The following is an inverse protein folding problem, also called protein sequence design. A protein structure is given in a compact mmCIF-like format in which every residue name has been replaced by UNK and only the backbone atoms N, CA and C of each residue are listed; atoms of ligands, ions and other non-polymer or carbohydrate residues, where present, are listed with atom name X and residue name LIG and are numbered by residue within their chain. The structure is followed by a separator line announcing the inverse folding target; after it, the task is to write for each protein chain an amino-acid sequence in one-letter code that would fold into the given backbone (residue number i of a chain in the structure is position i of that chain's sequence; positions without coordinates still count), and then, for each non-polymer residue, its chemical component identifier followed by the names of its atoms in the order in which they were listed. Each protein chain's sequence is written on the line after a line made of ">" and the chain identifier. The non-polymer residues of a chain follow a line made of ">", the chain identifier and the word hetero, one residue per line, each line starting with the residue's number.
data_IF_814650264454
#
_entry.id   IF_814650264454
#
_cell.length_a   1.000
_cell.length_b   1.000
_cell.length_c   1.000
_cell.angle_alpha   90.00
_cell.angle_beta   90.00
_cell.angle_gamma   90.00
#
_symmetry.space_group_name_H-M   'P 1'
#
loop_
_entity.id
_entity.type
_entity.pdbx_description
1 polymer ?
#
# COMPACT_ATOMS: atom_id res chain seq x y z
N UNK A 1 94.63 -12.30 19.74
CA UNK A 1 94.09 -11.91 18.25
C UNK A 1 92.88 -11.04 18.93
N UNK A 2 92.99 -9.68 18.50
CA UNK A 2 91.89 -8.73 18.54
C UNK A 2 90.82 -8.44 17.51
N UNK A 3 89.48 -9.05 17.50
CA UNK A 3 88.85 -8.20 16.45
C UNK A 3 88.20 -6.95 16.66
N UNK A 4 88.59 -6.14 16.06
CA UNK A 4 88.36 -4.84 15.86
C UNK A 4 86.64 -4.93 15.48
N UNK A 5 85.59 -4.48 16.05
CA UNK A 5 84.36 -4.50 15.81
C UNK A 5 84.27 -2.88 15.22
N UNK A 6 83.69 -2.47 14.09
CA UNK A 6 83.38 -1.66 13.09
C UNK A 6 82.18 -1.12 13.39
N UNK A 7 82.05 -0.43 14.36
CA UNK A 7 80.90 0.42 14.22
C UNK A 7 80.56 1.50 13.22
N UNK A 8 79.60 1.15 12.18
CA UNK A 8 79.33 2.16 10.84
C UNK A 8 78.28 2.89 11.64
N UNK A 9 79.28 4.22 11.89
CA UNK A 9 78.16 5.30 12.27
C UNK A 9 77.16 5.96 10.87
N UNK A 10 75.85 5.85 10.68
CA UNK A 10 75.02 6.20 10.21
C UNK A 10 75.06 7.61 9.96
N UNK A 11 75.16 8.49 8.81
CA UNK A 11 75.61 9.43 8.76
C UNK A 11 73.95 10.12 9.11
N UNK A 12 74.26 11.61 9.36
CA UNK A 12 72.90 12.31 9.69
C UNK A 12 72.47 12.83 8.89
N UNK A 13 72.79 12.83 7.84
CA UNK A 13 71.69 13.41 6.52
C UNK A 13 70.99 11.38 6.25
N UNK A 14 71.25 10.29 6.63
CA UNK A 14 71.04 9.26 6.20
C UNK A 14 69.68 8.98 7.41
N UNK A 15 69.80 9.23 8.62
CA UNK A 15 69.09 9.58 9.71
C UNK A 15 67.70 9.91 9.73
N UNK A 16 67.98 11.40 9.38
CA UNK A 16 66.89 12.22 8.75
C UNK A 16 66.23 11.83 7.37
N UNK A 17 66.71 11.29 6.43
CA UNK A 17 66.01 10.72 5.56
C UNK A 17 65.23 9.54 5.97
N UNK A 18 65.78 8.09 6.76
CA UNK A 18 64.72 7.68 7.27
C UNK A 18 63.81 7.73 8.31
N UNK A 19 63.59 8.45 8.99
CA UNK A 19 63.06 9.48 9.57
C UNK A 19 61.83 9.97 8.73
N UNK A 20 61.75 11.14 7.94
CA UNK A 20 61.14 11.32 6.77
C UNK A 20 60.28 9.98 6.16
N UNK A 21 60.72 9.11 5.55
CA UNK A 21 60.19 7.49 4.79
C UNK A 21 59.45 7.17 6.00
N UNK A 22 59.57 6.85 7.33
CA UNK A 22 58.94 6.40 8.58
C UNK A 22 57.89 7.31 8.77
N UNK A 23 57.47 8.68 8.67
CA UNK A 23 56.54 9.57 9.24
C UNK A 23 55.69 9.65 7.58
N UNK A 24 56.47 9.45 6.37
CA UNK A 24 55.49 9.57 5.26
C UNK A 24 54.82 8.13 5.27
N UNK A 25 55.28 7.50 5.38
CA UNK A 25 54.85 6.09 5.71
C UNK A 25 53.49 5.90 6.70
N UNK A 26 53.49 6.68 8.08
CA UNK A 26 52.86 6.61 8.67
C UNK A 26 51.46 7.20 8.18
N UNK A 27 52.05 8.33 8.11
CA UNK A 27 50.75 9.57 7.28
C UNK A 27 49.91 8.65 6.06
N UNK A 28 50.46 8.35 5.09
CA UNK A 28 50.00 7.39 4.40
C UNK A 28 49.01 6.25 4.58
N UNK A 29 49.53 5.49 5.56
CA UNK A 29 48.60 4.32 6.26
C UNK A 29 47.59 5.31 7.04
N UNK A 30 47.81 6.34 7.46
CA UNK A 30 46.37 6.90 8.87
C UNK A 30 45.14 7.55 7.68
N UNK A 31 45.93 8.24 6.49
CA UNK A 31 44.17 8.62 5.07
C UNK A 31 44.22 7.38 4.68
N UNK A 32 44.77 6.64 4.53
CA UNK A 32 44.21 5.05 3.64
C UNK A 32 43.19 4.60 5.06
N UNK A 33 43.54 4.38 5.98
CA UNK A 33 42.56 3.47 7.17
C UNK A 33 41.54 4.93 7.06
N UNK A 34 41.62 5.68 7.46
CA UNK A 34 40.86 6.77 7.09
C UNK A 34 39.63 6.56 5.63
N UNK A 35 40.43 6.61 4.64
CA UNK A 35 39.69 6.04 3.80
C UNK A 35 38.81 5.41 3.82
N UNK A 36 39.62 4.01 3.75
CA UNK A 36 38.56 2.56 4.18
C UNK A 36 37.93 2.75 5.07
N UNK A 37 38.15 3.63 6.23
CA UNK A 37 36.48 3.61 6.93
C UNK A 37 35.59 4.16 6.23
N UNK A 38 35.95 5.48 5.79
CA UNK A 38 34.82 6.41 5.77
C UNK A 38 34.29 5.65 4.02
N UNK A 39 34.80 4.53 3.57
CA UNK A 39 34.33 4.04 2.22
C UNK A 39 34.17 2.44 2.52
N UNK A 40 33.66 2.17 3.56
CA UNK A 40 33.21 0.83 4.35
C UNK A 40 31.65 1.27 3.91
N UNK A 41 31.14 0.38 3.20
CA UNK A 41 29.38 0.73 3.35
C UNK A 41 29.56 -0.30 3.95
N UNK A 42 28.83 0.48 5.30
CA UNK A 42 28.09 -0.39 6.57
C UNK A 42 27.12 -0.90 5.75
N UNK A 43 27.08 -2.61 5.00
CA UNK A 43 25.75 -3.21 4.89
C UNK A 43 25.36 -3.59 6.34
N UNK A 44 24.49 -2.92 7.01
CA UNK A 44 23.74 -2.81 7.99
C UNK A 44 23.48 -4.38 7.97
N UNK A 45 23.39 -5.07 8.62
CA UNK A 45 23.15 -6.70 8.96
C UNK A 45 21.53 -6.79 8.24
N UNK A 46 20.75 -6.64 7.18
CA UNK A 46 19.54 -7.02 6.95
C UNK A 46 18.97 -8.13 7.90
N UNK A 47 18.30 -8.02 8.78
CA UNK A 47 17.55 -8.74 9.53
C UNK A 47 16.68 -9.51 8.82
N UNK A 48 17.36 -10.60 8.06
CA UNK A 48 16.78 -11.16 7.26
C UNK A 48 15.97 -12.91 7.68
N UNK A 49 16.27 -12.47 9.42
CA UNK A 49 15.45 -13.89 10.52
C UNK A 49 13.96 -12.99 10.98
N UNK A 50 13.35 -12.25 11.26
CA UNK A 50 12.33 -12.13 11.78
C UNK A 50 11.21 -11.95 10.79
N UNK A 51 10.77 -12.68 9.54
CA UNK A 51 9.84 -12.97 9.04
C UNK A 51 8.71 -13.68 10.22
N UNK A 52 8.67 -12.79 11.28
CA UNK A 52 7.38 -13.53 12.41
C UNK A 52 6.58 -13.01 11.28
N UNK A 53 5.67 -13.73 11.06
CA UNK A 53 4.54 -13.66 10.60
C UNK A 53 3.20 -13.10 11.73
N UNK A 54 3.51 -11.63 11.65
CA UNK A 54 2.16 -11.00 13.08
C UNK A 54 0.96 -11.69 12.51
N UNK A 55 0.65 -12.60 13.17
CA UNK A 55 -0.65 -13.64 13.38
C UNK A 55 -1.66 -12.65 14.34
N UNK A 56 -2.71 -11.72 13.42
CA UNK A 56 -3.21 -11.36 14.18
C UNK A 56 -4.86 -11.97 14.22
N UNK A 57 -5.23 -11.95 15.15
CA UNK A 57 -6.57 -13.27 15.60
C UNK A 57 -7.83 -11.93 15.94
N UNK A 58 -8.78 -12.22 15.20
CA UNK A 58 -9.92 -11.24 15.18
C UNK A 58 -10.71 -11.93 15.99
N UNK A 59 -11.31 -11.92 17.09
CA UNK A 59 -12.67 -12.73 17.36
C UNK A 59 -13.78 -11.69 17.18
N UNK A 60 -14.66 -12.77 16.52
CA UNK A 60 -15.81 -12.37 16.67
C UNK A 60 -16.94 -13.19 16.95
N UNK A 61 -18.13 -12.72 17.18
CA UNK A 61 -19.31 -13.48 17.75
C UNK A 61 -19.65 -14.11 16.39
N UNK A 62 -19.50 -15.51 16.62
CA UNK A 62 -20.34 -16.69 15.76
C UNK A 62 -19.31 -16.69 14.34
N UNK A 63 -19.39 -17.39 14.04
CA UNK A 63 -18.83 -17.86 12.73
C UNK A 63 -19.81 -17.70 11.67
N UNK A 64 -19.29 -16.93 10.11
CA UNK A 64 -20.15 -16.60 9.05
C UNK A 64 -20.51 -17.78 8.47
N UNK A 65 -21.44 -18.02 8.16
CA UNK A 65 -21.56 -19.28 7.00
C UNK A 65 -21.12 -19.37 5.97
N UNK A 66 -20.90 -18.43 5.67
CA UNK A 66 -20.20 -17.69 4.37
C UNK A 66 -19.00 -16.38 4.26
N UNK A 67 -18.06 -16.01 3.33
CA UNK A 67 -17.45 -14.86 3.97
C UNK A 67 -17.57 -14.11 2.33
N UNK A 68 -18.60 -14.46 1.91
CA UNK A 68 -19.54 -13.73 0.88
C UNK A 68 -19.83 -11.94 1.28
N UNK A 69 -19.60 -11.24 1.89
CA UNK A 69 -20.18 -9.99 2.03
C UNK A 69 -21.38 -9.71 1.18
N UNK A 70 -21.24 -9.60 0.09
CA UNK A 70 -22.58 -9.33 -0.97
C UNK A 70 -23.85 -9.81 -0.77
N UNK A 71 -23.74 -11.22 -0.25
CA UNK A 71 -24.62 -12.17 0.05
C UNK A 71 -24.85 -12.37 1.23
N UNK A 72 -24.45 -12.18 2.25
CA UNK A 72 -24.64 -11.96 3.93
C UNK A 72 -24.83 -10.52 4.28
N UNK A 73 -26.15 -10.66 5.10
CA UNK A 73 -26.61 -9.42 5.75
C UNK A 73 -25.97 -9.93 7.06
N UNK A 74 -24.58 -9.24 7.42
CA UNK A 74 -23.92 -9.78 8.65
C UNK A 74 -23.36 -8.49 8.77
N UNK A 75 -23.31 -7.65 9.71
CA UNK A 75 -22.73 -6.66 10.44
C UNK A 75 -21.38 -6.91 10.64
N UNK A 76 -21.26 -8.44 11.41
CA UNK A 76 -19.88 -8.54 12.03
C UNK A 76 -18.95 -8.98 10.79
N UNK A 77 -19.70 -9.31 9.45
CA UNK A 77 -18.58 -9.39 8.62
C UNK A 77 -17.96 -7.87 7.75
N UNK A 78 -19.20 -6.95 7.69
CA UNK A 78 -18.65 -5.81 7.60
C UNK A 78 -17.09 -5.30 8.16
N UNK A 79 -17.51 -5.35 9.71
CA UNK A 79 -16.60 -5.06 10.62
C UNK A 79 -15.53 -5.24 10.33
N UNK A 80 -14.85 -6.94 9.84
CA UNK A 80 -14.07 -7.56 9.61
C UNK A 80 -13.50 -7.30 8.23
N UNK A 81 -14.33 -7.38 6.88
CA UNK A 81 -13.68 -7.16 5.78
C UNK A 81 -13.91 -5.57 5.24
N UNK A 82 -14.52 -4.73 5.81
CA UNK A 82 -14.29 -3.51 5.06
C UNK A 82 -13.06 -2.38 5.72
N UNK A 83 -12.48 -2.18 4.70
CA UNK A 83 -11.20 -1.43 5.19
C UNK A 83 -10.05 -2.18 5.78
N UNK A 84 -10.49 -3.65 5.59
CA UNK A 84 -9.02 -4.79 6.05
C UNK A 84 -8.67 -5.37 4.68
N UNK A 85 -9.81 -6.09 4.17
CA UNK A 85 -9.91 -6.53 2.50
C UNK A 85 -10.48 -5.95 1.77
N UNK A 86 -11.49 -5.44 1.75
CA UNK A 86 -11.99 -4.30 0.79
C UNK A 86 -12.07 -2.59 1.05
N UNK A 87 -11.27 -1.92 0.41
CA UNK A 87 -11.31 -0.46 0.02
C UNK A 87 -12.82 -0.11 -0.65
N UNK A 88 -13.44 0.58 -0.07
CA UNK A 88 -14.51 1.43 -0.70
C UNK A 88 -14.18 2.22 -1.31
N UNK A 89 -15.24 3.16 -2.22
CA UNK A 89 -15.27 4.37 -3.36
C UNK A 89 -14.67 5.20 -2.12
N UNK A 90 -15.38 5.35 -0.95
CA UNK A 90 -15.55 6.29 -0.21
C UNK A 90 -15.12 5.68 0.94
N UNK A 91 -14.70 6.38 2.39
CA UNK A 91 -14.67 6.32 3.44
C UNK A 91 -14.89 6.76 4.67
N UNK A 92 -15.47 6.60 5.70
CA UNK A 92 -15.54 7.21 6.81
C UNK A 92 -14.90 7.66 7.55
N UNK A 93 -13.87 9.00 8.48
CA UNK A 93 -13.17 8.92 9.71
C UNK A 93 -13.90 9.00 10.54
N UNK A 94 -13.07 9.14 11.89
CA UNK A 94 -13.55 9.30 13.07
C UNK A 94 -14.64 10.13 13.77
N UNK A 95 -14.68 11.08 12.82
CA UNK A 95 -15.89 12.16 13.10
C UNK A 95 -16.94 11.88 12.52
N UNK A 96 -17.17 10.73 11.86
CA UNK A 96 -17.85 10.31 10.54
C UNK A 96 -18.09 10.82 9.18
N UNK A 97 -17.47 11.90 9.05
CA UNK A 97 -17.02 12.44 7.62
C UNK A 97 -16.46 11.70 6.45
N UNK A 98 -17.16 11.99 5.34
CA UNK A 98 -16.98 11.13 4.36
C UNK A 98 -15.09 12.07 3.74
N UNK A 99 -14.09 11.44 3.33
CA UNK A 99 -13.15 10.98 2.90
C UNK A 99 -13.27 10.21 1.45
N UNK A 100 -11.61 10.68 1.04
CA UNK A 100 -11.30 9.64 0.29
C UNK A 100 -10.72 8.57 -0.01
N UNK A 101 -10.73 7.55 -0.27
CA UNK A 101 -10.48 6.27 -0.35
C UNK A 101 -10.31 5.78 -1.75
N UNK A 102 -10.94 4.59 -2.12
CA UNK A 102 -10.27 4.46 -3.76
C UNK A 102 -10.79 5.42 -4.87
N UNK A 103 -11.45 6.04 -4.03
CA UNK A 103 -11.65 7.60 -5.35
C UNK A 103 -11.27 9.12 -4.51
N UNK A 104 -10.28 9.01 -5.02
CA UNK A 104 -9.36 9.97 -4.63
C UNK A 104 -9.77 11.49 -4.21
N UNK A 105 -11.05 11.71 -5.00
CA UNK A 105 -11.69 12.98 -5.45
C UNK A 105 -13.38 12.38 -5.97
N UNK A 106 -14.08 13.78 -5.82
CA UNK A 106 -15.39 13.66 -6.69
C UNK A 106 -15.77 14.96 -6.94
N UNK A 107 -16.56 14.86 -7.95
CA UNK A 107 -17.31 16.04 -8.21
C UNK A 107 -19.33 15.69 -8.17
N UNK A 108 -20.18 16.79 -7.79
CA UNK A 108 -21.53 16.69 -8.22
C UNK A 108 -21.81 17.76 -9.12
N UNK A 109 -22.71 17.58 -10.30
CA UNK A 109 -23.39 18.32 -10.99
C UNK A 109 -24.01 19.29 -9.82
N UNK A 110 -24.78 20.55 -10.53
CA UNK A 110 -25.65 21.23 -9.81
C UNK A 110 -26.87 21.13 -9.57
N UNK A 111 -27.51 19.88 -10.38
CA UNK A 111 -28.92 19.23 -9.95
C UNK A 111 -28.62 18.27 -8.86
N UNK A 112 -27.92 17.73 -8.65
CA UNK A 112 -27.27 16.48 -7.59
C UNK A 112 -27.65 15.30 -8.25
N UNK A 113 -27.50 15.37 -9.55
CA UNK A 113 -27.91 13.85 -10.68
C UNK A 113 -26.69 13.59 -11.03
N UNK A 114 -25.44 13.75 -11.25
CA UNK A 114 -24.52 13.08 -11.72
C UNK A 114 -23.25 13.24 -11.23
N UNK A 115 -22.33 12.19 -10.70
CA UNK A 115 -21.47 12.09 -10.23
C UNK A 115 -19.97 11.59 -10.70
N UNK A 116 -18.95 12.44 -10.28
CA UNK A 116 -17.93 12.15 -11.23
C UNK A 116 -16.95 11.81 -10.16
N UNK A 117 -16.70 10.61 -10.20
CA UNK A 117 -15.10 9.95 -9.43
C UNK A 117 -13.43 10.29 -10.00
N UNK A 118 -12.67 10.27 -9.70
CA UNK A 118 -11.72 10.35 -9.88
C UNK A 118 -11.07 9.16 -9.13
N UNK A 119 -10.32 8.23 -9.56
CA UNK A 119 -9.68 6.88 -8.89
C UNK A 119 -8.47 7.02 -8.51
N UNK A 120 -8.00 6.43 -7.29
CA UNK A 120 -6.10 6.83 -6.88
C UNK A 120 -5.60 6.09 -7.70
N UNK A 121 -4.43 6.92 -8.31
CA UNK A 121 -3.47 6.21 -9.48
C UNK A 121 -2.55 5.38 -8.40
N UNK A 122 -2.38 4.21 -9.05
CA UNK A 122 -1.25 2.99 -8.73
C UNK A 122 -2.23 2.26 -7.31
N UNK A 123 -3.39 2.29 -7.14
CA UNK A 123 -4.55 1.66 -6.89
C UNK A 123 -4.54 0.15 -7.53
N UNK A 124 -3.91 -1.01 -6.45
CA UNK A 124 -4.01 -2.44 -6.85
C UNK A 124 -5.04 -3.54 -6.02
N UNK A 125 -5.58 -4.45 -6.69
CA UNK A 125 -5.99 -5.41 -5.53
C UNK A 125 -4.62 -6.17 -5.55
N UNK A 126 -5.08 -7.22 -4.32
CA UNK A 126 -4.04 -8.41 -4.24
C UNK A 126 -3.49 -9.01 -4.47
N UNK A 127 -4.13 -9.13 -6.22
CA UNK A 127 -2.87 -10.04 -6.87
C UNK A 127 -2.04 -9.06 -7.72
N UNK A 128 -2.02 -7.95 -7.90
CA UNK A 128 -1.37 -6.92 -8.05
C UNK A 128 -2.05 -5.88 -9.20
N UNK A 129 -2.75 -6.39 -9.66
CA UNK A 129 -3.58 -6.01 -10.89
C UNK A 129 -4.03 -4.51 -10.50
N UNK A 130 -3.87 -3.55 -11.53
CA UNK A 130 -4.73 -2.00 -11.38
C UNK A 130 -6.12 -1.65 -11.57
N UNK A 131 -6.37 -1.22 -10.19
CA UNK A 131 -7.90 -0.70 -10.08
C UNK A 131 -8.10 -0.02 -11.15
N UNK A 132 -9.47 -0.46 -12.28
CA UNK A 132 -9.66 0.49 -13.12
C UNK A 132 -11.10 1.24 -12.73
N UNK A 133 -11.87 2.35 -13.51
CA UNK A 133 -13.18 2.58 -13.30
C UNK A 133 -14.11 1.59 -13.94
N UNK A 134 -13.51 0.53 -14.90
CA UNK A 134 -14.24 -0.84 -15.33
C UNK A 134 -14.72 -1.61 -14.20
N UNK A 135 -13.72 -1.90 -13.11
CA UNK A 135 -13.82 -2.71 -12.18
C UNK A 135 -15.01 -2.10 -11.46
N UNK A 136 -14.89 -0.51 -10.85
CA UNK A 136 -16.03 0.32 -10.38
C UNK A 136 -17.51 -0.02 -11.27
N UNK A 137 -17.71 0.10 -12.31
CA UNK A 137 -18.23 -0.34 -13.33
C UNK A 137 -19.23 -1.27 -12.73
N UNK A 138 -18.62 -2.64 -12.75
CA UNK A 138 -18.63 -3.65 -13.07
C UNK A 138 -19.22 -4.08 -11.72
N UNK A 139 -18.94 -3.61 -10.48
CA UNK A 139 -19.04 -4.17 -9.09
C UNK A 139 -20.05 -3.36 -8.66
N UNK A 140 -20.76 -2.01 -9.20
CA UNK A 140 -21.77 -1.42 -8.63
C UNK A 140 -22.91 -2.37 -9.73
N UNK A 141 -22.82 -2.47 -11.21
CA UNK A 141 -23.46 -3.47 -12.19
C UNK A 141 -24.26 -4.51 -11.33
N UNK A 142 -23.16 -5.23 -10.91
CA UNK A 142 -23.12 -6.86 -10.39
C UNK A 142 -24.33 -6.53 -9.20
N UNK A 143 -24.21 -5.79 -8.12
CA UNK A 143 -24.85 -5.23 -6.92
C UNK A 143 -26.13 -4.95 -7.52
N UNK A 144 -26.76 -4.51 -8.80
CA UNK A 144 -28.15 -4.23 -8.93
C UNK A 144 -28.73 -5.28 -9.75
N UNK A 145 -28.19 -6.00 -10.55
CA UNK A 145 -28.13 -7.25 -11.44
C UNK A 145 -28.61 -8.34 -10.88
N UNK A 146 -27.77 -8.44 -9.64
CA UNK A 146 -27.66 -10.01 -8.81
C UNK A 146 -28.42 -9.46 -7.64
N UNK A 147 -29.17 -8.50 -7.44
CA UNK A 147 -29.81 -8.19 -6.20
C UNK A 147 -28.97 -8.52 -5.10
N UNK A 148 -27.54 -8.14 -5.03
CA UNK A 148 -26.60 -8.33 -3.71
C UNK A 148 -27.14 -7.37 -2.67
N UNK A 149 -26.69 -7.81 -1.57
CA UNK A 149 -27.03 -6.90 -0.52
C UNK A 149 -26.98 -5.60 -0.16
N UNK A 150 -28.16 -4.38 -0.06
CA UNK A 150 -27.81 -3.12 -0.37
C UNK A 150 -28.25 -2.71 -1.75
N UNK A 151 -28.90 -3.41 -2.41
CA UNK A 151 -28.94 -3.13 -3.80
C UNK A 151 -30.15 -2.03 -4.14
N UNK A 152 -31.60 -2.22 -3.34
CA UNK A 152 -32.28 -1.67 -3.11
C UNK A 152 -32.07 0.22 -2.80
N UNK A 153 -30.41 0.01 -2.00
CA UNK A 153 -30.59 1.77 -1.76
C UNK A 153 -29.46 2.11 -3.09
N UNK A 154 -29.79 1.50 -4.14
CA UNK A 154 -28.97 2.41 -5.49
C UNK A 154 -30.00 2.55 -6.57
N UNK A 155 -31.48 2.23 -6.34
CA UNK A 155 -33.18 2.53 -6.55
C UNK A 155 -33.00 3.72 -7.35
N UNK A 156 -32.29 4.89 -7.37
CA UNK A 156 -32.43 6.18 -7.91
C UNK A 156 -31.12 6.10 -8.71
N UNK A 157 -29.97 4.83 -8.86
CA UNK A 157 -29.47 4.81 -10.14
C UNK A 157 -29.69 4.83 -11.55
N UNK A 158 -29.58 5.19 -12.34
CA UNK A 158 -29.87 5.38 -13.84
C UNK A 158 -29.29 4.58 -14.58
N UNK A 159 -27.92 5.17 -14.39
CA UNK A 159 -26.56 4.60 -15.49
C UNK A 159 -25.10 4.36 -14.66
N UNK A 160 -24.11 3.81 -14.87
CA UNK A 160 -22.88 3.84 -13.99
C UNK A 160 -21.82 3.51 -15.71
N UNK A 161 -21.15 4.29 -15.96
CA UNK A 161 -20.40 4.50 -16.99
C UNK A 161 -18.70 4.66 -16.70
N UNK A 162 -17.82 4.23 -17.58
CA UNK A 162 -16.09 4.57 -17.22
C UNK A 162 -16.11 6.04 -17.99
N UNK A 163 -15.09 6.67 -17.47
CA UNK A 163 -14.60 8.47 -18.60
C UNK A 163 -13.11 7.61 -18.75
N UNK A 164 -12.72 6.78 -19.16
CA UNK A 164 -11.47 6.74 -19.59
C UNK A 164 -11.08 5.38 -18.40
N UNK A 165 -9.68 5.18 -17.77
CA UNK A 165 -9.80 4.05 -17.23
C UNK A 165 -9.62 4.57 -15.73
N UNK A 166 -9.96 5.67 -15.21
CA UNK A 166 -9.17 6.33 -14.02
C UNK A 166 -10.98 7.46 -13.34
N UNK A 167 -11.76 7.35 -14.54
CA UNK A 167 -12.94 8.17 -13.89
C UNK A 167 -14.49 7.03 -13.64
N UNK A 168 -14.89 7.29 -12.64
CA UNK A 168 -16.02 6.51 -12.59
C UNK A 168 -17.53 7.54 -12.57
N UNK A 169 -18.14 7.22 -13.27
CA UNK A 169 -19.11 8.46 -13.87
C UNK A 169 -20.93 7.67 -13.22
N UNK A 170 -21.57 7.97 -12.35
CA UNK A 170 -22.75 7.59 -11.89
C UNK A 170 -24.24 8.81 -11.92
N UNK A 171 -25.13 8.15 -12.64
CA UNK A 171 -26.24 9.30 -13.20
C UNK A 171 -27.32 8.65 -12.16
N UNK A 172 -27.80 9.78 -11.89
CA UNK A 172 -29.04 9.01 -10.98
C UNK A 172 -30.26 10.10 -11.93
N UNK A 173 -31.62 9.35 -11.44
CA UNK A 173 -32.56 9.62 -11.92
C UNK A 173 -33.39 10.57 -10.89
N UNK A 174 -33.43 10.97 -9.68
CA UNK A 174 -33.32 12.05 -8.59
C UNK A 174 -32.36 12.60 -7.69
N UNK A 175 -31.79 13.36 -7.45
CA UNK A 175 -31.06 13.52 -6.63
C UNK A 175 -30.80 12.58 -5.63
N UNK A 176 -29.99 12.11 -4.75
CA UNK A 176 -29.67 11.23 -3.48
C UNK A 176 -28.57 11.68 -2.85
N UNK A 177 -28.77 12.35 -1.59
CA UNK A 177 -27.87 13.21 -0.60
C UNK A 177 -26.90 12.58 0.11
N UNK A 178 -27.87 10.79 -0.04
CA UNK A 178 -26.81 10.29 0.59
C UNK A 178 -26.38 9.02 0.31
N UNK A 179 -25.89 8.89 -1.61
CA UNK A 179 -25.20 8.45 -2.75
C UNK A 179 -24.22 8.57 -1.80
N UNK A 180 -22.92 9.49 -1.75
CA UNK A 180 -21.90 9.58 -0.72
C UNK A 180 -21.57 8.68 -0.02
N UNK A 181 -22.75 8.96 1.52
CA UNK A 181 -22.60 7.64 2.28
C UNK A 181 -22.49 6.06 2.11
N UNK A 182 -23.79 6.04 1.00
CA UNK A 182 -23.60 4.55 0.75
C UNK A 182 -22.65 4.03 -0.08
N UNK A 183 -21.99 4.80 -0.36
CA UNK A 183 -20.20 4.69 -0.99
C UNK A 183 -19.20 4.30 0.05
N UNK A 184 -19.68 4.78 0.83
CA UNK A 184 -18.75 4.46 2.18
C UNK A 184 -19.21 3.14 2.45
N UNK A 185 -19.98 1.98 2.62
CA UNK A 185 -20.34 0.85 2.93
C UNK A 185 -20.05 0.00 2.12
N UNK A 186 -20.23 -1.30 2.34
CA UNK A 186 -20.49 -2.36 1.32
C UNK A 186 -20.72 -2.28 -0.26
N UNK A 187 -21.57 -1.21 -0.27
CA UNK A 187 -22.24 -0.55 -2.01
C UNK A 187 -20.93 -0.15 -2.42
N UNK A 188 -19.55 0.46 -1.51
CA UNK A 188 -18.97 1.02 -2.26
C UNK A 188 -17.30 0.27 -2.87
N UNK A 189 -17.71 -1.12 -2.38
CA UNK A 189 -16.40 -2.17 -2.99
C UNK A 189 -16.48 -2.34 -4.37
N UNK A 190 -15.23 -2.47 -4.48
CA UNK A 190 -14.45 -2.35 -5.91
C UNK A 190 -13.94 -3.75 -5.95
N UNK A 191 -14.89 -4.23 -6.61
CA UNK A 191 -13.96 -6.09 -7.34
C UNK A 191 -13.22 -6.22 -8.00
N UNK A 192 -12.27 -7.31 -8.17
CA UNK A 192 -11.70 -7.72 -9.49
C UNK A 192 -12.66 -8.42 -10.02
N UNK A 193 -13.65 -7.70 -11.38
CA UNK A 193 -13.90 -8.35 -12.37
C UNK A 193 -13.21 -9.51 -12.63
N UNK A 194 -11.78 -9.91 -13.12
CA UNK A 194 -11.10 -10.97 -13.64
C UNK A 194 -10.63 -12.48 -12.94
N UNK A 195 -11.03 -11.48 -11.41
CA UNK A 195 -10.86 -12.81 -10.34
C UNK A 195 -11.88 -13.84 -10.46
N UNK A 196 -11.62 -15.10 -10.35
CA UNK A 196 -12.81 -15.90 -10.60
C UNK A 196 -12.66 -16.63 -9.07
N UNK A 197 -13.32 -16.07 -8.49
CA UNK A 197 -12.87 -16.49 -6.96
C UNK A 197 -13.97 -16.89 -6.06
N UNK A 198 -14.32 -18.39 -5.60
CA UNK A 198 -15.59 -18.32 -4.22
C UNK A 198 -15.57 -17.48 -3.21
N UNK A 199 -16.05 -16.38 -3.54
CA UNK A 199 -16.53 -15.10 -2.41
C UNK A 199 -16.62 -15.91 -1.02
N UNK A 200 -17.56 -16.95 -0.97
CA UNK A 200 -17.77 -17.68 0.02
C UNK A 200 -17.14 -18.48 0.96
N UNK A 201 -15.88 -18.49 0.81
CA UNK A 201 -14.89 -19.30 0.97
C UNK A 201 -13.48 -18.33 1.00
N UNK A 202 -13.42 -17.74 0.59
CA UNK A 202 -11.91 -16.43 0.48
C UNK A 202 -12.49 -15.21 0.09
N UNK A 203 -11.93 -13.81 0.89
CA UNK A 203 -12.17 -12.34 0.70
C UNK A 203 -10.85 -12.35 -0.50
N UNK A 204 -11.12 -11.52 -1.35
CA UNK A 204 -10.14 -10.78 -1.83
C UNK A 204 -10.51 -9.55 -2.26
N UNK A 205 -9.71 -8.50 -2.15
CA UNK A 205 -10.00 -6.94 -2.64
C UNK A 205 -8.40 -6.33 -2.60
N UNK A 206 -8.74 -5.31 -2.54
CA UNK A 206 -7.41 -3.72 -2.06
C UNK A 206 -7.10 -3.56 -1.02
N UNK A 207 -7.51 -3.83 0.38
CA UNK A 207 -7.10 -3.54 1.41
C UNK A 207 -6.21 -3.79 1.84
N UNK A 208 -5.14 -4.26 3.09
CA UNK A 208 -4.01 -3.90 3.60
C UNK A 208 -3.71 -5.44 3.43
N UNK A 209 -4.74 -6.32 3.83
CA UNK A 209 -5.19 -7.44 4.18
C UNK A 209 -5.40 -8.87 3.59
#
# INVERSE_FOLDING_TARGET
>A
MQHSARHTSISSSAKSAIIFVIVAGVLGCTVWLGWSLLHRKYTLPTFSGLQSSVKVSVGITGAPESLDIRTTDDDSLDRVLLGNVYETLLKRDDNNKIQPSLASSWKVSEDGTTYRFNLRSGATFADGTTITSSDAVWSLQQIITKKYVGSDELSALSNVESDGNSTLVLRLREPDPRLLAKLTTRIGIVYNQRENIDYAKQASGSGPF
#
